data_IF_560480022608
#
_entry.id   IF_560480022608
#
_cell.length_a   1.000
_cell.length_b   1.000
_cell.length_c   1.000
_cell.angle_alpha   90.00
_cell.angle_beta   90.00
_cell.angle_gamma   90.00
#
_symmetry.space_group_name_H-M   'P 1'
#
loop_
_entity.id
_entity.type
_entity.pdbx_description
1 polymer ?
#
# COMPACT_ATOMS: atom_id res chain seq x y z
N UNK A 1 -12.34 -6.33 6.92
CA UNK A 1 -11.40 -7.68 5.95
C UNK A 1 -9.62 -6.82 5.56
N UNK A 2 -9.05 -7.64 5.07
CA UNK A 2 -8.12 -7.02 4.55
C UNK A 2 -7.74 -6.44 2.87
N UNK A 3 -7.65 -5.65 2.56
CA UNK A 3 -7.37 -5.40 0.73
C UNK A 3 -7.27 -6.57 0.04
N UNK A 4 -8.13 -6.91 -0.80
CA UNK A 4 -8.12 -7.89 -1.67
C UNK A 4 -7.08 -7.41 -2.63
N UNK A 5 -6.23 -8.09 -3.48
CA UNK A 5 -5.23 -7.54 -4.27
C UNK A 5 -4.67 -9.26 -5.30
N UNK A 6 -4.71 -8.60 -6.62
CA UNK A 6 -4.72 -9.94 -7.50
C UNK A 6 -3.26 -9.79 -7.98
N UNK A 7 -2.57 -10.96 -7.81
CA UNK A 7 -1.10 -11.25 -8.49
C UNK A 7 -1.05 -11.72 -10.11
N UNK A 8 -0.65 -11.47 -10.99
CA UNK A 8 -0.36 -11.50 -11.87
C UNK A 8 0.85 -12.13 -12.36
N UNK A 9 0.86 -13.71 -12.66
CA UNK A 9 2.59 -13.64 -13.16
C UNK A 9 3.51 -13.57 -12.26
N UNK A 10 3.12 -13.61 -10.76
CA UNK A 10 4.27 -12.49 -9.32
C UNK A 10 4.55 -13.23 -8.96
N UNK A 11 4.16 -14.77 -8.90
CA UNK A 11 5.00 -16.20 -7.74
C UNK A 11 5.26 -17.11 -8.02
N UNK A 12 6.36 -17.51 -7.40
CA UNK A 12 7.47 -18.77 -7.77
C UNK A 12 6.73 -20.14 -7.30
N UNK A 13 6.45 -20.58 -7.74
CA UNK A 13 6.10 -22.64 -7.68
C UNK A 13 7.45 -23.32 -7.54
N UNK A 14 7.21 -23.57 -6.09
CA UNK A 14 8.35 -24.31 -5.45
C UNK A 14 7.68 -26.02 -5.28
N UNK A 15 8.41 -26.76 -6.34
CA UNK A 15 7.82 -28.30 -6.08
C UNK A 15 8.34 -29.19 -4.78
N UNK A 16 8.10 -29.28 -4.13
CA UNK A 16 8.68 -30.68 -3.09
C UNK A 16 9.41 -31.88 -3.99
N UNK A 17 10.56 -31.57 -3.65
CA UNK A 17 11.33 -33.19 -4.33
C UNK A 17 10.92 -34.56 -3.46
N UNK A 18 10.32 -34.16 -2.07
CA UNK A 18 9.93 -35.52 -1.51
C UNK A 18 8.37 -35.78 -1.62
N UNK A 19 7.78 -35.66 -2.08
CA UNK A 19 6.26 -34.81 -2.06
C UNK A 19 5.22 -34.33 -3.23
N UNK A 20 4.24 -34.58 -3.77
CA UNK A 20 3.77 -34.52 -4.72
C UNK A 20 2.78 -32.85 -3.87
N UNK A 21 3.34 -32.10 -3.47
CA UNK A 21 2.91 -30.43 -2.72
C UNK A 21 3.80 -29.49 -3.32
N UNK A 22 2.95 -29.02 -4.01
CA UNK A 22 3.40 -27.30 -4.57
C UNK A 22 3.15 -26.34 -3.57
N UNK A 23 4.91 -25.56 -3.07
CA UNK A 23 4.33 -24.23 -2.00
C UNK A 23 4.29 -22.96 -3.75
N UNK A 24 3.58 -22.23 -3.10
CA UNK A 24 3.34 -21.05 -3.43
C UNK A 24 4.09 -20.22 -2.71
N UNK A 25 5.02 -19.16 -3.49
CA UNK A 25 6.57 -18.29 -2.57
C UNK A 25 5.70 -17.17 -3.62
N UNK A 26 5.53 -15.86 -2.66
CA UNK A 26 5.59 -14.23 -3.21
C UNK A 26 6.64 -13.47 -2.70
N UNK A 27 7.63 -13.83 -4.41
CA UNK A 27 9.18 -12.92 -4.27
C UNK A 27 8.52 -11.36 -3.86
N UNK A 28 9.62 -11.22 -3.10
CA UNK A 28 9.64 -9.32 -2.37
C UNK A 28 8.26 -8.95 -1.76
N UNK A 29 7.56 -9.83 -0.51
CA UNK A 29 7.00 -9.50 0.23
C UNK A 29 7.33 -7.75 0.40
N UNK A 30 7.83 -7.54 1.01
CA UNK A 30 8.02 -6.58 1.72
C UNK A 30 7.88 -4.96 -0.07
N UNK A 31 8.25 -5.60 -0.55
CA UNK A 31 8.20 -4.30 -2.00
C UNK A 31 6.70 -4.02 -2.50
N UNK A 32 6.36 -5.68 -2.48
CA UNK A 32 4.85 -5.85 -2.72
C UNK A 32 3.91 -5.37 -1.55
N UNK A 33 4.03 -5.56 -0.37
CA UNK A 33 3.68 -4.46 0.67
C UNK A 33 3.32 -2.82 0.38
N UNK A 34 4.78 -2.55 0.13
CA UNK A 34 4.61 -1.15 -0.07
C UNK A 34 4.12 -0.38 -1.34
N UNK A 35 3.79 -1.21 -2.37
CA UNK A 35 3.37 -0.98 -3.82
C UNK A 35 1.72 -1.22 -3.13
N UNK A 36 1.32 -2.36 -2.90
CA UNK A 36 -0.37 -1.99 -2.45
C UNK A 36 -0.38 -1.06 -1.55
N UNK A 37 0.46 -0.69 -0.66
CA UNK A 37 0.07 0.85 0.35
C UNK A 37 -0.13 2.46 -0.41
N UNK A 38 1.01 1.79 -1.24
CA UNK A 38 0.89 3.29 -2.19
C UNK A 38 -0.12 3.59 -3.22
N UNK A 39 -0.53 2.68 -4.20
CA UNK A 39 -1.33 2.73 -4.54
C UNK A 39 -3.32 2.69 -4.02
N UNK A 40 -3.00 2.32 -2.94
CA UNK A 40 -3.99 2.62 -2.29
C UNK A 40 -4.04 3.91 -1.36
N UNK A 41 -2.93 4.53 -1.43
CA UNK A 41 -3.08 6.44 -1.30
C UNK A 41 -3.89 6.63 -2.62
N UNK A 42 -3.66 6.62 -3.18
CA UNK A 42 -3.96 7.14 -4.34
C UNK A 42 -5.31 6.77 -5.00
N UNK A 43 -6.56 6.34 -4.03
CA UNK A 43 -7.94 5.98 -4.27
C UNK A 43 -8.72 6.78 -3.68
N UNK A 44 -9.48 7.79 -4.20
CA UNK A 44 -10.07 8.09 -3.56
C UNK A 44 -11.37 7.44 -2.32
N UNK A 45 -11.55 6.47 -2.35
CA UNK A 45 -12.44 5.88 -1.53
C UNK A 45 -11.26 6.07 0.07
N UNK A 46 -12.65 6.40 1.02
CA UNK A 46 -11.70 6.09 2.77
C UNK A 46 -11.41 5.26 3.00
N UNK A 47 -10.16 5.31 3.74
CA UNK A 47 -9.07 4.43 4.34
C UNK A 47 -10.03 3.54 5.51
N UNK A 48 -9.89 2.29 5.70
CA UNK A 48 -10.75 1.86 7.06
C UNK A 48 -9.46 1.33 7.76
N UNK A 49 -9.72 0.74 8.72
CA UNK A 49 -8.88 0.81 10.09
C UNK A 49 -7.85 -0.06 9.74
N UNK A 50 -7.90 -1.35 8.59
CA UNK A 50 -7.28 -2.33 8.68
C UNK A 50 -6.37 -1.70 7.50
N UNK A 51 -6.54 -1.18 6.52
CA UNK A 51 -6.09 -0.41 5.59
C UNK A 51 -4.85 0.61 6.12
N UNK A 52 -5.17 1.61 7.11
CA UNK A 52 -4.74 2.18 7.55
C UNK A 52 -3.51 1.84 8.13
N UNK A 53 -3.96 0.62 8.73
CA UNK A 53 -2.86 -0.59 9.57
C UNK A 53 -1.98 -0.50 9.12
N UNK A 54 -2.43 -1.44 7.18
CA UNK A 54 -1.13 -2.18 6.71
C UNK A 54 -0.49 -1.19 6.21
N UNK A 55 -0.98 0.58 5.53
CA UNK A 55 -0.24 1.21 5.02
C UNK A 55 0.84 1.82 6.20
N UNK A 56 0.20 2.09 7.57
CA UNK A 56 1.52 2.69 8.39
C UNK A 56 2.81 1.64 8.50
N UNK A 57 2.32 0.10 8.96
CA UNK A 57 3.51 -0.98 8.81
C UNK A 57 3.86 -1.02 7.92
N UNK A 58 3.91 -0.54 6.57
CA UNK A 58 4.20 -0.93 5.17
C UNK A 58 5.12 0.86 5.46
N UNK A 59 5.17 1.50 6.17
CA UNK A 59 6.03 2.50 6.63
C UNK A 59 7.41 1.76 7.42
N UNK A 60 7.01 1.17 8.19
CA UNK A 60 7.95 0.71 9.49
C UNK A 60 7.23 1.79 10.85
N UNK A 61 6.73 2.88 10.73
CA UNK A 61 6.45 3.40 12.10
C UNK A 61 5.45 2.94 13.05
N UNK A 62 5.78 2.70 14.18
CA UNK A 62 5.04 2.59 15.42
C UNK A 62 3.78 3.38 15.55
N UNK A 63 2.60 2.59 15.73
CA UNK A 63 1.50 3.68 16.27
C UNK A 63 1.97 5.42 16.36
N UNK A 64 2.84 5.31 17.60
CA UNK A 64 3.02 6.43 18.61
C UNK A 64 4.00 7.64 17.35
N UNK A 65 4.63 6.58 16.69
CA UNK A 65 5.40 7.57 15.30
C UNK A 65 4.56 8.51 14.27
N UNK A 66 3.41 7.43 14.07
CA UNK A 66 2.41 7.81 13.45
C UNK A 66 1.80 8.97 13.78
N UNK A 67 1.25 8.99 14.96
CA UNK A 67 0.48 10.08 15.64
C UNK A 67 1.28 11.02 15.83
N UNK A 68 2.62 11.36 15.85
CA UNK A 68 3.29 12.52 16.07
C UNK A 68 3.60 13.03 14.77
N UNK A 69 3.83 12.23 13.76
CA UNK A 69 3.67 12.53 12.14
C UNK A 69 2.74 13.52 11.96
N UNK A 70 0.72 13.06 12.41
CA UNK A 70 -0.17 13.50 12.31
C UNK A 70 -0.76 14.38 13.14
N UNK A 71 0.29 15.41 14.12
CA UNK A 71 -0.29 15.60 15.40
C UNK A 71 -1.65 15.25 15.87
N UNK A 72 -1.52 14.18 16.48
CA UNK A 72 -2.66 13.81 17.18
C UNK A 72 -2.28 12.68 17.95
N UNK A 73 -3.13 12.25 18.86
CA UNK A 73 -2.62 11.49 20.31
C UNK A 73 -2.48 9.79 19.58
N UNK A 74 -1.90 8.85 20.13
CA UNK A 74 -1.71 7.78 20.44
C UNK A 74 -3.42 6.76 19.85
N UNK A 75 -3.98 7.01 21.17
CA UNK A 75 -5.25 6.46 21.35
C UNK A 75 -5.77 7.16 20.11
N UNK A 76 -5.72 8.65 19.27
CA UNK A 76 -6.50 8.75 18.06
C UNK A 76 -6.23 7.79 16.84
N UNK A 77 -5.10 7.26 17.03
CA UNK A 77 -4.50 5.97 15.42
C UNK A 77 -5.42 5.00 15.83
N UNK A 78 -4.97 4.71 17.20
CA UNK A 78 -5.68 3.40 17.88
C UNK A 78 -7.17 3.15 17.55
N UNK A 79 -8.01 4.10 17.92
CA UNK A 79 -9.46 3.94 17.56
C UNK A 79 -9.51 4.01 15.87
N UNK A 80 -9.00 4.84 15.15
CA UNK A 80 -9.05 4.68 13.60
C UNK A 80 -8.22 3.35 13.46
N UNK A 81 -7.54 3.22 13.40
CA UNK A 81 -7.35 1.44 13.19
C UNK A 81 -8.39 0.22 13.26
N UNK A 82 -8.83 0.41 14.92
CA UNK A 82 -9.72 -0.16 15.15
C UNK A 82 -10.99 0.01 14.74
N UNK A 83 -11.06 0.56 13.73
CA UNK A 83 -12.70 1.38 13.21
C UNK A 83 -13.84 1.58 14.03
N UNK A 84 -13.47 2.10 14.97
CA UNK A 84 -13.93 3.09 16.76
C UNK A 84 -14.09 4.45 16.22
N UNK A 85 -13.22 5.17 15.38
CA UNK A 85 -13.61 6.19 14.79
C UNK A 85 -13.58 6.70 13.75
N UNK A 86 -14.34 6.87 12.37
CA UNK A 86 -13.96 7.33 10.77
C UNK A 86 -12.71 8.29 11.46
N UNK A 87 -11.74 8.24 10.38
CA UNK A 87 -10.85 9.56 9.85
C UNK A 87 -11.74 10.86 9.21
N UNK A 88 -11.27 11.87 9.95
CA UNK A 88 -11.29 13.41 9.18
C UNK A 88 -10.67 13.27 7.92
N UNK A 89 -11.25 13.71 7.08
CA UNK A 89 -11.05 14.50 5.77
C UNK A 89 -9.50 15.00 5.56
N UNK A 90 -9.15 15.47 6.48
CA UNK A 90 -8.09 16.71 6.53
C UNK A 90 -7.16 15.71 7.09
N UNK A 91 -7.52 15.05 8.38
CA UNK A 91 -6.37 13.90 8.62
C UNK A 91 -6.06 12.60 7.91
N UNK A 92 -6.92 12.17 7.01
CA UNK A 92 -6.33 11.57 5.97
C UNK A 92 -5.74 11.52 4.84
N UNK A 93 -5.95 13.62 3.93
CA UNK A 93 -5.38 13.84 3.11
C UNK A 93 -3.75 13.88 3.47
N UNK A 94 -3.76 14.38 4.96
CA UNK A 94 -2.23 14.78 5.29
C UNK A 94 -1.24 13.30 5.83
N UNK A 95 -2.03 11.98 6.15
CA UNK A 95 -1.65 10.84 6.13
C UNK A 95 -1.14 10.24 4.62
N UNK A 96 -2.21 10.57 3.54
CA UNK A 96 -1.83 10.01 2.25
C UNK A 96 -0.52 11.05 1.82
N UNK A 97 -0.26 12.24 2.13
CA UNK A 97 0.89 12.85 1.61
C UNK A 97 2.09 12.41 2.61
N UNK A 98 1.76 12.57 4.04
CA UNK A 98 3.01 12.33 4.76
C UNK A 98 3.41 10.83 4.61
N UNK A 99 2.36 9.64 4.11
CA UNK A 99 3.35 7.95 3.90
C UNK A 99 3.57 8.08 2.62
N UNK A 100 3.26 8.91 1.42
CA UNK A 100 3.54 8.77 0.08
C UNK A 100 4.96 9.14 -0.22
N UNK A 101 5.25 9.90 0.73
CA UNK A 101 6.52 10.85 0.67
C UNK A 101 7.90 9.74 1.77
N UNK A 102 7.19 8.98 2.02
CA UNK A 102 8.05 7.85 2.98
C UNK A 102 8.25 6.84 1.76
N UNK A 103 7.09 5.90 1.45
CA UNK A 103 7.26 5.24 0.76
C UNK A 103 8.04 5.15 -0.71
N UNK A 104 8.03 6.34 -0.90
CA UNK A 104 8.59 6.99 -2.51
C UNK A 104 9.59 6.98 -2.68
N UNK A 105 10.64 6.69 -1.37
CA UNK A 105 12.00 6.80 -0.58
C UNK A 105 12.20 4.56 -1.12
N UNK A 106 11.23 4.29 -0.83
CA UNK A 106 11.26 2.33 -0.88
C UNK A 106 10.54 1.92 -2.40
N UNK A 107 9.91 2.90 -3.24
CA UNK A 107 9.22 1.96 -4.31
C UNK A 107 9.70 3.08 -5.62
N UNK A 108 9.81 2.52 -6.56
CA UNK A 108 10.21 3.46 -8.16
C UNK A 108 8.92 3.68 -8.27
N UNK A 109 7.77 2.92 -8.03
CA UNK A 109 6.56 2.42 -9.08
C UNK A 109 5.52 3.79 -9.12
N UNK A 110 5.63 5.12 -8.14
CA UNK A 110 5.30 6.00 -7.82
C UNK A 110 6.30 7.01 -8.21
N UNK A 111 6.26 8.21 -9.72
CA UNK A 111 6.14 9.49 -9.54
C UNK A 111 5.60 10.29 -8.81
N UNK A 112 6.27 11.05 -8.06
CA UNK A 112 5.67 11.77 -6.63
C UNK A 112 4.60 12.69 -7.44
N UNK A 113 2.81 11.92 -7.46
CA UNK A 113 1.76 13.07 -7.99
C UNK A 113 1.42 13.78 -6.50
N UNK A 114 2.07 14.33 -6.39
CA UNK A 114 1.57 15.39 -4.94
C UNK A 114 0.15 16.18 -5.57
N UNK A 115 0.38 16.68 -6.74
CA UNK A 115 -1.30 17.57 -7.31
C UNK A 115 -2.30 16.23 -7.04
N UNK A 116 -2.45 15.43 -7.96
CA UNK A 116 -3.47 14.24 -7.60
C UNK A 116 -3.53 13.71 -6.57
N UNK A 117 -2.77 13.55 -5.32
CA UNK A 117 -3.38 13.62 -3.72
C UNK A 117 -3.90 14.62 -3.34
N UNK A 118 -3.06 15.75 -3.68
CA UNK A 118 -4.15 16.78 -3.19
C UNK A 118 -5.46 17.12 -3.83
N UNK A 119 -5.50 17.00 -5.00
CA UNK A 119 -7.19 17.13 -5.81
C UNK A 119 -7.76 15.86 -5.27
N UNK A 120 -7.29 15.14 -5.07
CA UNK A 120 -7.89 13.38 -4.74
C UNK A 120 -9.26 14.01 -3.96
N UNK A 121 -10.39 13.62 -4.43
CA UNK A 121 -12.07 13.64 -3.70
C UNK A 121 -11.99 12.22 -2.57
N UNK A 122 -12.03 12.40 -1.72
CA UNK A 122 -12.07 11.44 -0.96
C UNK A 122 -13.26 11.27 0.13
N UNK A 123 -14.10 10.05 -0.81
CA UNK A 123 -15.24 9.78 -0.89
C UNK A 123 -15.65 8.71 0.20
N UNK A 124 -16.47 8.67 0.80
CA UNK A 124 -17.49 7.34 1.60
C UNK A 124 -17.31 6.29 0.90
N UNK A 125 -16.63 5.25 1.39
CA UNK A 125 -16.67 3.90 0.92
C UNK A 125 -18.34 3.50 0.89
N UNK A 126 -18.27 3.00 -0.32
CA UNK A 126 -19.58 2.16 -0.86
C UNK A 126 -19.58 0.86 -0.58
N UNK A 127 -20.65 0.44 0.56
CA UNK A 127 -20.76 -1.30 0.57
C UNK A 127 -20.96 -2.06 -0.22
N UNK A 128 -19.59 -3.11 -0.21
CA UNK A 128 -19.85 -4.15 -1.37
C UNK A 128 -19.30 -3.98 -2.31
N UNK A 129 -18.43 -2.37 -3.24
CA UNK A 129 -17.53 -2.07 -3.99
C UNK A 129 -16.43 -1.52 -3.17
N UNK A 130 -15.43 -3.08 -3.63
CA UNK A 130 -14.35 -3.09 -3.10
C UNK A 130 -12.95 -3.00 -4.40
N UNK A 131 -12.14 -1.43 -4.58
CA UNK A 131 -11.07 -1.72 -5.34
C UNK A 131 -10.33 -3.33 -5.53
N UNK A 132 -10.38 -3.83 -6.81
CA UNK A 132 -9.24 -4.80 -6.76
C UNK A 132 -8.53 -4.16 -7.84
N UNK A 133 -7.08 -4.56 -6.65
CA UNK A 133 -6.05 -3.84 -7.34
C UNK A 133 -5.07 -4.82 -7.71
N UNK A 134 -4.68 -5.02 -9.47
CA UNK A 134 -4.07 -5.71 -9.77
C UNK A 134 -2.33 -5.48 -10.19
N UNK A 135 -1.81 -6.13 -9.31
CA UNK A 135 -0.13 -6.22 -9.62
C UNK A 135 0.69 -7.58 -10.35
N UNK A 136 1.27 -6.56 -11.31
CA UNK A 136 2.62 -7.52 -12.31
C UNK A 136 3.90 -7.56 -11.44
N UNK A 137 4.30 -8.40 -11.70
CA UNK A 137 6.07 -8.65 -11.52
C UNK A 137 6.37 -8.39 -12.68
N UNK A 138 7.64 -6.52 -12.70
CA UNK A 138 8.08 -6.39 -14.06
C UNK A 138 9.57 -6.34 -13.49
N UNK A 139 10.40 -6.38 -14.96
CA UNK A 139 12.03 -6.14 -14.33
C UNK A 139 11.89 -4.11 -14.78
N UNK A 140 12.32 -3.46 -13.81
CA UNK A 140 12.90 -2.57 -13.61
C UNK A 140 14.50 -2.12 -14.01
N UNK A 141 14.52 -1.71 -15.22
CA UNK A 141 15.90 -0.76 -15.04
C UNK A 141 16.20 0.26 -14.57
N UNK A 142 16.77 0.37 -13.15
CA UNK A 142 16.66 1.89 -12.38
C UNK A 142 17.63 2.97 -13.27
N UNK A 143 17.60 4.04 -13.42
CA UNK A 143 18.17 4.71 -14.18
C UNK A 143 19.66 5.38 -13.20
N UNK A 144 19.40 5.17 -12.44
CA UNK A 144 20.79 5.27 -11.24
C UNK A 144 21.55 4.05 -10.76
N UNK A 145 20.81 3.01 -11.11
CA UNK A 145 21.71 1.72 -11.08
C UNK A 145 22.00 0.73 -12.03
N UNK A 146 23.56 0.47 -11.86
CA UNK A 146 23.62 -0.83 -13.23
C UNK A 146 22.87 -2.16 -13.26
N UNK A 147 22.01 -2.29 -11.94
CA UNK A 147 21.79 -3.33 -11.82
C UNK A 147 20.25 -3.63 -12.37
N UNK A 148 19.71 -4.39 -12.94
CA UNK A 148 18.08 -4.48 -13.32
C UNK A 148 17.38 -5.46 -11.88
N UNK A 149 16.99 -5.12 -11.24
CA UNK A 149 16.15 -5.82 -9.78
C UNK A 149 14.66 -5.98 -10.12
N UNK A 150 14.36 -7.00 -9.90
CA UNK A 150 12.27 -6.82 -10.22
C UNK A 150 11.47 -6.31 -9.14
N UNK A 151 10.57 -5.67 -9.46
CA UNK A 151 10.08 -4.54 -8.74
C UNK A 151 8.22 -5.09 -9.38
N UNK A 152 7.54 -5.09 -7.70
CA UNK A 152 6.19 -5.07 -8.39
C UNK A 152 5.48 -3.67 -8.82
N UNK A 153 4.95 -3.53 -9.97
CA UNK A 153 4.22 -2.62 -10.48
C UNK A 153 2.46 -2.67 -10.50
N UNK A 154 1.81 -1.98 -10.28
CA UNK A 154 0.14 -2.07 -10.18
C UNK A 154 -0.13 -1.62 -12.02
N UNK A 155 -0.98 -2.81 -12.45
CA UNK A 155 -1.44 -2.39 -13.68
C UNK A 155 -2.91 -1.47 -13.27
N UNK A 156 -2.62 0.24 -13.51
CA UNK A 156 -3.34 0.82 -13.59
C UNK A 156 -4.05 0.48 -14.65
N UNK A 157 -5.43 0.07 -14.58
CA UNK A 157 -6.93 -0.32 -15.66
C UNK A 157 -6.29 0.31 -16.55
N UNK A 158 -5.85 -0.32 -17.81
CA UNK A 158 -6.13 0.29 -18.98
C UNK A 158 -7.39 0.55 -19.54
#
# INVERSE_FOLDING_TARGET
MGYPVMLHDGVDLIDCLNCDHIAIFIPDMPGLIATVAASRLMMGEKLNGRELQLIRKSTGLKAVDLAQKLDVTPETVSRWENNKEPMRHEAERSLRLKVLNILSTRTHVFREDYEALIALDINPIRPGKWPLMHFHRVKVRDVDKRNVEPQWETALAA
#
